data_IF_530364546397
#
_entry.id   IF_530364546397
#
_cell.length_a   1.000
_cell.length_b   1.000
_cell.length_c   1.000
_cell.angle_alpha   90.00
_cell.angle_beta   90.00
_cell.angle_gamma   90.00
#
_symmetry.space_group_name_H-M   'P 1'
#
loop_
_entity.id
_entity.type
_entity.pdbx_description
1 polymer ?
#
# COMPACT_ATOMS: atom_id res chain seq x y z
N UNK A 1 -3.01 3.79 -8.05
CA UNK A 1 -1.99 5.11 -6.98
C UNK A 1 -1.43 5.02 -5.86
N UNK A 2 -0.27 5.19 -6.37
CA UNK A 2 0.83 5.35 -4.79
C UNK A 2 0.71 6.84 -4.31
N UNK A 3 0.12 6.90 -3.25
CA UNK A 3 -0.02 8.32 -2.46
C UNK A 3 1.45 8.40 -1.86
N UNK A 4 2.16 7.67 -1.37
CA UNK A 4 3.36 8.26 -0.96
C UNK A 4 4.18 6.95 -1.86
N UNK A 5 5.22 7.32 -1.90
CA UNK A 5 6.81 6.29 -2.71
C UNK A 5 7.93 6.79 -1.82
N UNK A 6 8.85 5.98 -1.93
CA UNK A 6 10.12 5.82 -1.93
C UNK A 6 11.27 6.09 -3.60
N UNK A 7 10.31 5.71 -4.02
CA UNK A 7 11.24 5.16 -5.96
C UNK A 7 10.46 5.92 -7.04
N UNK A 8 10.86 7.06 -7.53
CA UNK A 8 10.23 8.15 -8.37
C UNK A 8 10.69 6.98 -10.52
N UNK A 9 11.16 5.85 -9.86
CA UNK A 9 11.61 5.26 -10.94
C UNK A 9 10.87 4.56 -12.14
N UNK A 10 10.25 4.59 -13.10
CA UNK A 10 9.19 4.14 -13.79
C UNK A 10 9.21 2.56 -13.49
N UNK A 11 8.30 2.28 -12.99
CA UNK A 11 7.78 0.70 -12.41
C UNK A 11 7.24 -0.01 -13.89
N UNK A 12 7.10 -1.25 -13.83
CA UNK A 12 6.51 -2.47 -14.55
C UNK A 12 5.07 -1.97 -14.54
N UNK A 13 4.57 -1.39 -13.20
CA UNK A 13 2.67 -1.71 -12.76
C UNK A 13 2.89 -0.10 -13.96
N UNK A 14 2.97 0.50 -13.70
CA UNK A 14 3.13 1.86 -14.65
C UNK A 14 2.82 1.62 -15.97
N UNK A 15 3.91 1.13 -16.56
CA UNK A 15 3.95 0.54 -18.20
C UNK A 15 2.53 -0.35 -18.38
N UNK A 16 2.19 -1.65 -17.61
CA UNK A 16 1.16 -2.14 -17.70
C UNK A 16 0.22 -1.14 -17.45
N UNK A 17 -0.04 -0.46 -16.37
CA UNK A 17 -1.24 0.01 -16.31
C UNK A 17 -1.76 1.08 -17.92
N UNK A 18 -0.31 1.87 -18.32
CA UNK A 18 -0.51 2.37 -19.72
C UNK A 18 -0.82 1.39 -20.82
N UNK A 19 -0.41 0.66 -21.22
CA UNK A 19 -0.63 -0.35 -22.27
C UNK A 19 -2.17 -1.15 -22.09
N UNK A 20 -3.08 -1.03 -20.78
CA UNK A 20 -3.98 -1.79 -20.71
C UNK A 20 -5.48 -0.61 -20.36
N UNK A 21 -4.89 0.74 -20.52
CA UNK A 21 -5.63 2.02 -20.09
C UNK A 21 -6.10 1.96 -19.14
N UNK A 22 -5.76 1.59 -17.84
CA UNK A 22 -6.20 2.00 -16.71
C UNK A 22 -4.99 3.34 -16.04
N UNK A 23 -5.89 4.11 -15.48
CA UNK A 23 -5.21 5.47 -15.52
C UNK A 23 -5.10 5.01 -13.74
N UNK A 24 -3.02 5.44 -13.71
CA UNK A 24 -2.49 5.03 -12.76
C UNK A 24 -1.81 6.90 -12.16
N UNK A 25 -1.75 6.85 -10.78
CA UNK A 25 -0.55 7.69 -10.49
C UNK A 25 0.79 6.83 -9.78
N UNK A 26 1.56 6.93 -10.66
CA UNK A 26 3.21 6.16 -10.11
C UNK A 26 3.97 6.85 -8.68
N UNK A 27 3.78 7.96 -8.71
CA UNK A 27 4.73 8.99 -8.50
C UNK A 27 3.74 9.65 -7.56
N UNK A 28 3.08 9.45 -6.20
CA UNK A 28 1.80 10.65 -5.59
C UNK A 28 2.68 11.85 -5.32
N UNK A 29 1.84 12.52 -4.78
CA UNK A 29 2.09 13.97 -3.46
C UNK A 29 3.32 13.43 -2.47
N UNK A 30 3.43 12.26 -2.31
CA UNK A 30 4.56 11.94 -1.00
C UNK A 30 5.73 11.66 -1.21
N UNK A 31 6.75 12.16 -1.57
CA UNK A 31 8.02 11.58 -1.95
C UNK A 31 8.87 11.20 -1.16
N UNK A 32 9.73 10.01 -0.63
CA UNK A 32 10.33 10.30 0.55
C UNK A 32 11.66 10.28 0.43
N UNK A 33 11.98 10.96 -0.20
CA UNK A 33 13.36 11.18 -1.01
C UNK A 33 14.75 11.19 0.16
N UNK A 34 15.41 11.17 -0.68
CA UNK A 34 16.97 11.18 0.30
C UNK A 34 17.01 12.54 1.17
N UNK A 35 17.27 12.27 2.76
CA UNK A 35 17.38 13.42 3.36
C UNK A 35 15.85 13.60 4.07
N UNK A 36 15.17 13.28 3.09
CA UNK A 36 13.24 13.90 3.87
C UNK A 36 13.28 12.88 5.11
N UNK A 37 13.40 12.31 5.94
CA UNK A 37 13.09 11.83 6.96
C UNK A 37 13.60 12.95 8.19
N UNK A 38 14.81 13.26 7.70
CA UNK A 38 16.25 14.05 8.57
C UNK A 38 15.28 15.70 8.72
N UNK A 39 15.09 16.24 7.89
CA UNK A 39 14.48 17.53 7.54
C UNK A 39 13.05 17.31 8.25
N UNK A 40 12.49 16.48 7.85
CA UNK A 40 11.27 16.34 8.64
C UNK A 40 11.40 16.67 10.25
N UNK A 41 12.06 15.60 10.92
CA UNK A 41 12.91 15.66 12.30
C UNK A 41 13.02 16.79 12.75
N UNK A 42 13.84 17.77 11.74
CA UNK A 42 14.36 19.44 11.82
C UNK A 42 13.14 20.02 11.52
N UNK A 43 12.00 19.94 11.40
CA UNK A 43 10.63 20.70 11.14
C UNK A 43 11.00 21.71 9.62
N UNK A 44 11.66 21.16 8.48
CA UNK A 44 12.36 21.59 7.26
C UNK A 44 11.11 21.73 6.19
N UNK A 45 10.54 20.48 6.55
CA UNK A 45 9.84 19.87 5.50
C UNK A 45 7.86 20.40 5.85
N UNK A 46 6.77 20.35 5.10
CA UNK A 46 5.84 20.10 5.61
C UNK A 46 5.51 19.17 6.76
N UNK A 47 4.41 19.52 7.20
CA UNK A 47 3.88 18.78 8.68
C UNK A 47 3.11 17.28 8.11
N UNK A 48 3.07 16.82 8.57
CA UNK A 48 1.98 15.39 8.48
C UNK A 48 0.88 15.48 8.08
N UNK A 49 0.07 16.36 9.04
CA UNK A 49 -1.65 16.55 8.50
C UNK A 49 -1.49 17.05 6.60
N UNK A 50 -0.16 17.76 6.70
CA UNK A 50 -0.15 18.17 5.06
C UNK A 50 -0.08 17.33 4.17
N UNK A 51 0.97 16.30 4.30
CA UNK A 51 1.20 15.59 3.56
C UNK A 51 -0.20 14.29 3.36
N UNK A 52 -0.59 14.25 4.67
CA UNK A 52 -1.88 13.48 4.95
C UNK A 52 -2.95 13.59 4.01
N UNK A 53 -3.18 15.10 3.71
CA UNK A 53 -4.45 15.91 3.36
C UNK A 53 -3.90 15.83 1.77
N UNK A 54 -2.67 16.12 1.40
CA UNK A 54 -2.04 15.58 0.08
C UNK A 54 -2.30 14.43 -0.79
N UNK A 55 -2.18 13.34 -0.17
CA UNK A 55 -2.51 12.18 -0.12
C UNK A 55 -4.07 11.88 -0.91
N UNK A 56 -4.21 12.46 0.36
CA UNK A 56 -6.60 12.28 0.14
C UNK A 56 -6.76 12.99 -1.00
N UNK A 57 -6.11 14.26 -1.35
CA UNK A 57 -6.94 15.34 -2.81
C UNK A 57 -6.25 14.12 -3.53
N UNK A 58 -5.32 13.67 -3.67
CA UNK A 58 -4.45 12.80 -5.17
C UNK A 58 -5.57 11.80 -5.03
N UNK A 59 -5.92 10.90 -4.00
CA UNK A 59 -6.71 9.37 -4.21
C UNK A 59 -8.09 10.24 -5.00
N UNK A 60 -8.97 11.16 -4.16
CA UNK A 60 -10.01 12.12 -4.80
C UNK A 60 -10.54 12.40 -5.82
N UNK A 61 -9.34 12.88 -6.64
CA UNK A 61 -8.90 13.44 -7.72
C UNK A 61 -9.06 12.19 -8.95
N UNK A 62 -8.63 11.25 -8.42
CA UNK A 62 -8.17 9.80 -9.43
C UNK A 62 -9.47 8.93 -9.16
N UNK A 63 -10.09 9.27 -8.17
CA UNK A 63 -11.34 8.33 -8.00
C UNK A 63 -12.59 9.17 -8.52
N UNK A 64 -12.74 10.24 -9.14
CA UNK A 64 -14.03 10.89 -9.61
C UNK A 64 -13.91 9.67 -10.92
N UNK A 65 -15.57 9.47 -11.10
CA UNK A 65 -15.64 8.17 -12.29
C UNK A 65 -15.25 6.91 -11.94
N UNK A 66 -15.07 6.70 -11.18
CA UNK A 66 -14.53 5.14 -11.31
C UNK A 66 -15.35 4.42 -9.66
N UNK A 67 -15.14 3.21 -10.28
CA UNK A 67 -16.21 1.84 -10.07
C UNK A 67 -15.01 1.46 -8.90
N UNK A 68 -13.68 1.29 -8.69
CA UNK A 68 -12.42 1.17 -8.00
C UNK A 68 -11.18 1.62 -7.99
N UNK A 69 -10.63 2.19 -6.94
CA UNK A 69 -9.31 2.35 -6.91
C UNK A 69 -8.30 1.41 -5.91
N UNK A 70 -7.80 1.76 -6.43
CA UNK A 70 -6.09 0.56 -5.79
C UNK A 70 -5.67 1.74 -5.30
N UNK A 71 -5.35 1.84 -4.10
CA UNK A 71 -4.64 2.54 -2.95
C UNK A 71 -2.68 1.40 -2.83
N UNK A 72 -1.96 1.90 -3.24
CA UNK A 72 -0.96 0.84 -3.32
C UNK A 72 0.27 1.67 -2.30
N UNK A 73 0.26 0.59 -1.08
CA UNK A 73 1.52 0.71 0.01
C UNK A 73 2.49 1.46 -0.44
N UNK A 74 3.65 1.62 1.09
CA UNK A 74 4.90 1.13 0.64
C UNK A 74 5.13 0.28 1.86
N UNK A 75 6.68 -0.39 1.14
CA UNK A 75 6.50 -1.69 2.40
C UNK A 75 5.99 -2.18 3.33
N UNK A 76 6.01 -2.33 4.20
CA UNK A 76 5.35 -2.73 5.36
C UNK A 76 4.56 -1.81 6.44
N UNK A 77 3.18 -2.25 6.77
CA UNK A 77 2.59 -1.18 7.65
C UNK A 77 2.73 0.15 7.92
N UNK A 78 4.13 -0.08 9.13
CA UNK A 78 4.68 1.18 9.57
C UNK A 78 5.46 2.40 8.51
N UNK A 79 5.68 2.24 7.29
CA UNK A 79 6.50 2.64 6.71
C UNK A 79 6.01 4.26 6.45
N UNK A 80 6.86 5.14 6.34
CA UNK A 80 6.23 6.62 6.97
C UNK A 80 6.28 6.85 8.37
N UNK A 81 5.93 6.14 9.25
CA UNK A 81 5.63 6.46 10.83
C UNK A 81 6.78 8.06 11.67
N UNK A 82 8.40 8.22 10.96
CA UNK A 82 8.60 9.18 11.16
C UNK A 82 7.70 10.27 10.87
N UNK A 83 7.35 10.21 9.90
CA UNK A 83 6.69 11.42 9.23
C UNK A 83 5.00 11.49 9.76
N UNK A 84 4.45 10.59 10.28
CA UNK A 84 3.03 10.50 10.60
C UNK A 84 2.27 10.33 9.53
N UNK A 85 3.00 9.64 8.40
CA UNK A 85 2.20 9.21 7.38
C UNK A 85 2.72 7.60 6.70
N UNK A 86 2.33 6.86 7.88
CA UNK A 86 2.90 5.40 8.03
C UNK A 86 1.06 4.49 6.80
N UNK A 87 1.03 3.16 6.67
CA UNK A 87 0.22 3.37 5.85
C UNK A 87 -1.39 3.35 6.40
N UNK A 88 -0.84 3.19 7.77
CA UNK A 88 -2.40 3.07 8.24
C UNK A 88 -2.94 4.54 8.39
N UNK A 89 -2.15 5.40 8.68
CA UNK A 89 -2.39 6.95 8.52
C UNK A 89 -2.91 7.01 7.10
N UNK A 90 -2.05 7.13 6.01
CA UNK A 90 -2.73 6.43 4.41
C UNK A 90 -4.21 6.07 4.64
N UNK A 91 -4.22 5.31 4.78
CA UNK A 91 -5.52 4.16 4.17
C UNK A 91 -6.38 5.38 5.34
N UNK A 92 -6.59 6.12 6.54
CA UNK A 92 -7.23 6.99 6.71
C UNK A 92 -7.70 8.33 6.09
N UNK A 93 -6.30 8.70 5.38
CA UNK A 93 -6.26 9.74 5.24
C UNK A 93 -6.66 9.55 3.67
N UNK A 94 -6.56 8.72 2.90
CA UNK A 94 -7.17 8.04 1.27
C UNK A 94 -8.55 7.51 1.43
N UNK A 95 -9.08 7.22 2.21
CA UNK A 95 -10.35 6.45 2.07
C UNK A 95 -11.63 7.43 1.72
N UNK A 96 -12.71 7.12 1.56
CA UNK A 96 -13.82 8.36 0.94
C UNK A 96 -14.21 8.88 2.23
N UNK A 97 -14.43 9.80 1.48
CA UNK A 97 -15.22 11.21 2.29
C UNK A 97 -16.83 10.70 2.78
N UNK A 98 -16.67 10.79 3.98
CA UNK A 98 -18.32 10.66 5.04
C UNK A 98 -19.11 12.01 4.85
N UNK A 99 -18.78 13.14 4.68
CA UNK A 99 -19.78 14.39 4.74
C UNK A 99 -19.05 15.41 3.97
N UNK A 100 -20.06 16.16 3.62
CA UNK A 100 -19.45 16.96 2.52
C UNK A 100 -18.56 18.17 3.40
N UNK A 101 -18.23 18.33 4.52
CA UNK A 101 -17.37 19.25 5.73
C UNK A 101 -15.81 18.72 5.19
N UNK A 102 -15.62 17.53 4.55
CA UNK A 102 -14.35 17.31 3.90
C UNK A 102 -13.25 16.83 4.88
N UNK A 103 -13.71 16.56 6.26
CA UNK A 103 -12.93 16.66 7.13
C UNK A 103 -13.18 14.87 8.16
N UNK A 104 -14.37 14.43 7.54
CA UNK A 104 -14.24 13.11 7.72
C UNK A 104 -14.44 12.16 7.12
N UNK A 105 -13.09 10.93 7.39
CA UNK A 105 -13.16 10.17 6.10
C UNK A 105 -13.43 8.34 6.88
N UNK A 106 -13.73 7.48 5.90
CA UNK A 106 -14.14 6.46 6.05
C UNK A 106 -12.77 5.94 5.76
N UNK A 107 -11.55 5.33 6.47
CA UNK A 107 -10.43 4.61 6.31
C UNK A 107 -10.46 3.54 5.26
N UNK A 108 -9.93 3.61 4.23
CA UNK A 108 -9.53 2.61 3.03
C UNK A 108 -9.15 1.46 3.83
N UNK A 109 -10.04 0.07 3.56
CA UNK A 109 -10.04 -1.08 4.20
C UNK A 109 -8.32 -1.55 3.31
N UNK A 110 -7.95 -2.44 3.97
CA UNK A 110 -6.38 -2.88 3.48
C UNK A 110 -6.56 -4.48 3.54
N UNK A 111 -6.01 -4.78 2.46
CA UNK A 111 -5.36 -6.13 1.94
C UNK A 111 -3.82 -6.21 2.14
N UNK A 112 -4.01 -7.55 2.77
CA UNK A 112 -2.14 -7.63 2.82
C UNK A 112 -1.60 -8.32 1.87
N UNK A 113 -0.75 -8.33 1.21
CA UNK A 113 0.23 -9.18 0.69
C UNK A 113 0.94 -10.13 1.41
N UNK A 114 0.81 -11.50 2.01
CA UNK A 114 1.33 -12.00 3.02
C UNK A 114 3.20 -12.93 2.28
N UNK A 115 3.55 -13.54 2.86
CA UNK A 115 4.30 -14.20 2.57
C UNK A 115 4.44 -15.68 2.50
N UNK A 116 5.08 -16.53 1.75
CA UNK A 116 5.16 -18.08 1.60
C UNK A 116 5.49 -18.47 2.70
N UNK A 117 4.97 -20.19 3.19
CA UNK A 117 5.04 -20.56 3.66
C UNK A 117 4.24 -20.63 4.97
N UNK A 118 3.51 -21.33 5.74
CA UNK A 118 2.90 -21.52 6.47
C UNK A 118 3.42 -20.51 8.19
N UNK A 119 4.15 -20.59 8.84
CA UNK A 119 4.71 -20.00 10.06
C UNK A 119 4.69 -18.58 9.51
N UNK A 120 5.61 -18.06 8.61
CA UNK A 120 5.60 -16.51 7.57
C UNK A 120 4.44 -15.85 7.59
N UNK A 121 4.00 -16.78 7.07
CA UNK A 121 2.42 -15.90 6.20
C UNK A 121 1.29 -15.46 7.30
N UNK A 122 1.55 -16.53 8.56
CA UNK A 122 0.37 -16.49 9.79
C UNK A 122 1.14 -15.31 10.28
N UNK A 123 2.74 -15.31 10.63
CA UNK A 123 3.15 -14.44 11.76
C UNK A 123 3.07 -13.27 11.24
N UNK A 124 3.34 -13.08 10.22
CA UNK A 124 3.87 -11.58 9.41
C UNK A 124 2.41 -11.13 8.81
N UNK A 125 0.89 -11.92 8.80
CA UNK A 125 -0.27 -11.58 8.94
C UNK A 125 -0.81 -10.66 10.14
N UNK A 126 -0.82 -11.47 11.17
CA UNK A 126 -1.17 -11.23 12.57
C UNK A 126 -0.11 -9.87 12.93
N UNK A 127 1.18 -9.56 12.86
CA UNK A 127 1.85 -8.26 13.21
C UNK A 127 1.20 -7.31 12.67
N UNK A 128 1.37 -7.47 10.93
CA UNK A 128 0.90 -6.27 9.96
C UNK A 128 -0.92 -5.97 10.02
N UNK A 129 -1.82 -7.04 10.73
CA UNK A 129 -3.18 -6.88 10.32
C UNK A 129 -3.14 -6.02 11.79
N UNK A 130 -2.32 -6.82 13.24
CA UNK A 130 -2.63 -5.89 14.29
C UNK A 130 -2.43 -4.05 14.50
N UNK A 131 -1.75 -3.94 13.34
CA UNK A 131 -0.89 -2.41 13.41
C UNK A 131 -1.90 -1.44 12.85
N UNK A 132 -2.66 -2.31 11.79
CA UNK A 132 -3.90 -1.03 11.20
C UNK A 132 -5.28 -1.13 12.19
N UNK A 133 -5.40 -2.39 12.75
CA UNK A 133 -6.23 -2.74 13.55
C UNK A 133 -6.57 -1.70 14.52
N UNK A 134 -5.42 -1.53 15.03
CA UNK A 134 -4.71 -0.53 16.06
C UNK A 134 -5.30 0.67 16.17
N UNK A 135 -5.51 1.52 15.33
CA UNK A 135 -5.53 2.43 14.73
C UNK A 135 -7.13 2.81 13.88
N UNK A 136 -7.90 1.48 14.01
CA UNK A 136 -9.26 1.99 13.57
C UNK A 136 -9.35 1.31 12.14
N UNK A 137 -8.58 1.02 11.13
CA UNK A 137 -8.67 0.27 9.85
C UNK A 137 -8.83 -1.00 9.72
N UNK A 138 -9.88 -1.26 8.96
CA UNK A 138 -10.15 -2.59 8.73
C UNK A 138 -8.95 -3.42 7.50
N UNK A 139 -8.68 -4.57 8.44
CA UNK A 139 -8.12 -5.57 7.33
C UNK A 139 -8.94 -6.42 7.16
N UNK A 140 -9.30 -6.38 5.50
CA UNK A 140 -10.16 -7.69 4.70
C UNK A 140 -9.64 -9.30 5.46
N UNK A 141 -8.10 -8.93 4.96
CA UNK A 141 -8.01 -10.19 4.96
C UNK A 141 -6.05 -10.35 3.67
N UNK A 142 -5.99 -11.22 3.45
CA UNK A 142 -4.39 -11.22 2.97
C UNK A 142 -4.82 -12.28 1.61
N UNK A 143 -3.85 -11.80 0.63
CA UNK A 143 -3.66 -13.01 -0.15
C UNK A 143 -1.55 -13.43 0.07
N UNK A 144 -1.32 -14.54 -0.11
CA UNK A 144 -0.44 -14.98 0.13
C UNK A 144 1.12 -15.52 -1.26
N UNK A 145 1.75 -14.80 -1.53
CA UNK A 145 2.25 -14.94 -2.40
C UNK A 145 3.91 -15.62 -2.91
N UNK A 146 4.00 -16.26 -3.66
CA UNK A 146 5.62 -17.12 -4.13
C UNK A 146 5.71 -18.15 -3.70
N UNK A 147 4.07 -18.97 -3.45
CA UNK A 147 3.99 -20.48 -2.76
C UNK A 147 5.05 -22.00 -3.70
N UNK A 148 5.54 -22.40 -3.08
CA UNK A 148 6.14 -23.16 -3.76
C UNK A 148 5.30 -24.22 -4.54
N UNK A 149 5.41 -24.78 -5.87
CA UNK A 149 4.80 -25.71 -6.18
C UNK A 149 4.47 -27.25 -6.03
N UNK A 150 5.51 -27.38 -4.89
CA UNK A 150 5.84 -28.88 -4.52
C UNK A 150 6.84 -28.59 -3.43
N UNK A 151 6.95 -29.83 -2.51
CA UNK A 151 7.68 -30.05 -1.02
C UNK A 151 6.62 -29.91 -0.20
N UNK A 152 6.91 -30.04 1.24
CA UNK A 152 6.78 -29.83 2.02
C UNK A 152 5.89 -28.52 2.38
N UNK A 153 6.33 -27.35 2.17
CA UNK A 153 5.81 -26.24 1.69
C UNK A 153 4.65 -25.09 0.93
N UNK A 154 4.78 -26.54 -0.02
CA UNK A 154 4.03 -26.72 -1.53
C UNK A 154 2.62 -25.73 -1.42
N UNK A 155 2.14 -25.35 -2.03
CA UNK A 155 0.96 -24.26 -2.19
C UNK A 155 -0.49 -24.60 -1.95
N UNK A 156 -0.96 -26.19 -2.37
CA UNK A 156 -1.67 -26.62 -1.97
C UNK A 156 -1.48 -27.36 0.11
N UNK A 157 -0.25 -27.38 0.27
CA UNK A 157 -0.27 -27.85 1.95
C UNK A 157 -0.33 -26.15 2.70
N UNK A 158 0.52 -25.64 2.02
CA UNK A 158 -0.13 -23.94 2.67
C UNK A 158 -1.71 -23.58 2.66
N UNK A 159 -2.00 -23.37 1.15
CA UNK A 159 -3.18 -23.21 1.19
C UNK A 159 -4.09 -23.83 2.21
N UNK A 160 -4.11 -25.37 2.64
CA UNK A 160 -4.67 -25.91 3.39
C UNK A 160 -4.76 -25.03 5.20
N UNK A 161 -3.26 -25.27 5.40
CA UNK A 161 -3.00 -24.55 6.28
C UNK A 161 -3.09 -23.89 7.12
N UNK A 162 -2.82 -22.66 6.19
CA UNK A 162 -3.13 -21.04 6.29
C UNK A 162 -4.86 -20.49 6.17
N UNK A 163 -5.42 -21.27 5.27
CA UNK A 163 -7.15 -21.32 4.87
C UNK A 163 -7.57 -21.92 6.45
N UNK A 164 -7.10 -23.12 6.68
CA UNK A 164 -7.40 -23.49 7.90
C UNK A 164 -7.48 -22.43 9.09
N UNK A 165 -6.45 -22.12 9.38
CA UNK A 165 -6.21 -20.67 10.50
C UNK A 165 -7.23 -19.59 10.19
N UNK A 166 -7.32 -19.31 9.13
CA UNK A 166 -7.91 -18.10 8.88
C UNK A 166 -9.80 -18.58 9.46
N UNK A 167 -10.01 -19.66 8.79
CA UNK A 167 -11.44 -19.78 9.02
C UNK A 167 -11.86 -19.88 10.78
N UNK A 168 -10.05 -20.86 11.63
CA UNK A 168 -10.88 -21.17 13.23
C UNK A 168 -9.96 -19.83 13.31
N UNK A 169 -9.84 -18.97 13.13
CA UNK A 169 -9.10 -17.83 14.30
C UNK A 169 -9.34 -16.18 13.80
N UNK A 170 -9.96 -16.31 12.13
CA UNK A 170 -9.94 -14.95 11.82
C UNK A 170 -11.25 -14.79 11.27
N UNK A 171 -12.54 -14.87 12.17
CA UNK A 171 -13.84 -14.42 11.78
C UNK A 171 -14.53 -13.51 10.81
N UNK A 172 -13.19 -12.61 10.95
CA UNK A 172 -13.68 -10.80 10.16
C UNK A 172 -12.52 -10.79 8.86
N UNK A 173 -11.54 -11.85 8.64
CA UNK A 173 -10.92 -11.76 7.66
C UNK A 173 -11.16 -12.76 6.76
N UNK A 174 -10.25 -12.99 5.47
CA UNK A 174 -10.59 -13.79 4.56
C UNK A 174 -8.90 -14.46 4.20
N UNK A 175 -8.63 -15.26 3.74
CA UNK A 175 -7.23 -15.51 2.55
C UNK A 175 -8.10 -15.62 1.38
N UNK A 176 -7.88 -14.78 0.95
CA UNK A 176 -8.02 -14.25 -0.78
C UNK A 176 -7.65 -15.69 -2.15
N UNK A 177 -6.13 -15.29 -1.21
CA UNK A 177 -5.56 -16.61 -2.82
C UNK A 177 -4.19 -16.79 -2.00
N UNK A 178 -3.69 -17.31 -2.77
CA UNK A 178 -2.47 -18.21 -2.59
C UNK A 178 -1.76 -18.47 -4.07
N UNK A 179 -0.92 -17.49 -4.37
CA UNK A 179 -0.36 -17.50 -5.80
C UNK A 179 1.18 -18.29 -6.09
N UNK A 180 1.23 -19.30 -6.51
CA UNK A 180 2.38 -20.12 -6.91
C UNK A 180 3.70 -18.71 -7.68
N UNK A 181 4.59 -19.61 -7.07
CA UNK A 181 6.04 -18.84 -7.67
C UNK A 181 5.66 -18.97 -9.09
N UNK A 182 5.92 -17.86 -10.03
CA UNK A 182 5.83 -17.66 -11.36
C UNK A 182 7.63 -17.35 -11.51
N UNK A 183 7.89 -18.68 -12.20
CA UNK A 183 9.27 -18.24 -12.67
C UNK A 183 10.09 -17.77 -13.40
N UNK A 184 9.27 -17.28 -14.40
CA UNK A 184 9.61 -15.64 -15.52
C UNK A 184 9.69 -14.50 -14.99
N UNK A 185 8.89 -14.12 -13.59
CA UNK A 185 8.76 -12.97 -13.03
C UNK A 185 9.86 -13.20 -12.01
N UNK A 186 10.31 -14.24 -11.51
CA UNK A 186 11.76 -14.50 -10.56
C UNK A 186 12.74 -13.79 -11.28
N UNK A 187 12.71 -14.63 -12.14
CA UNK A 187 14.27 -14.53 -13.34
C UNK A 187 14.42 -12.88 -13.82
N UNK A 188 13.18 -12.20 -14.12
CA UNK A 188 14.02 -11.00 -14.58
C UNK A 188 13.67 -9.73 -13.65
N UNK A 189 13.78 -10.52 -12.09
CA UNK A 189 14.18 -9.29 -11.13
C UNK A 189 15.93 -9.35 -11.29
N UNK A 190 16.44 -10.81 -11.14
CA UNK A 190 17.74 -10.88 -11.32
C UNK A 190 18.63 -10.14 -12.68
N UNK A 191 17.86 -10.19 -13.42
CA UNK A 191 18.62 -9.29 -14.47
C UNK A 191 18.50 -8.21 -14.78
N UNK A 192 17.98 -7.61 -14.27
CA UNK A 192 17.73 -6.35 -14.41
C UNK A 192 19.08 -5.71 -13.96
N UNK A 193 19.96 -6.14 -13.56
CA UNK A 193 21.54 -5.91 -12.93
C UNK A 193 22.27 -5.76 -14.55
N UNK A 194 21.93 -5.58 -15.52
CA UNK A 194 22.95 -5.60 -17.05
C UNK A 194 22.08 -4.61 -18.11
N UNK A 195 22.48 -3.52 -17.92
CA UNK A 195 21.91 -3.10 -19.35
C UNK A 195 22.08 -3.02 -20.91
N UNK A 196 21.42 -3.91 -21.71
CA UNK A 196 21.77 -3.75 -22.99
C UNK A 196 20.72 -3.90 -23.83
N UNK A 197 20.85 -2.39 -24.67
CA UNK A 197 20.49 -2.80 -25.93
C UNK A 197 19.01 -3.45 -26.73
N UNK A 198 17.66 -2.64 -27.50
CA UNK A 198 16.93 -2.81 -27.43
C UNK A 198 15.64 -2.44 -26.94
N UNK A 199 14.80 -1.32 -26.47
CA UNK A 199 14.42 -0.82 -25.65
C UNK A 199 12.42 -1.22 -25.61
N UNK A 200 12.47 -1.79 -26.92
CA UNK A 200 11.13 -2.19 -27.41
C UNK A 200 11.00 -3.45 -27.57
N UNK A 201 11.69 -4.37 -27.70
CA UNK A 201 11.89 -5.78 -27.24
C UNK A 201 11.86 -6.21 -25.87
N UNK A 202 12.56 -5.45 -24.85
CA UNK A 202 12.56 -5.25 -23.47
C UNK A 202 10.87 -5.25 -23.05
N UNK A 203 10.47 -4.09 -23.47
CA UNK A 203 9.16 -3.53 -23.37
C UNK A 203 8.22 -4.51 -22.84
N UNK A 204 8.46 -5.26 -24.33
CA UNK A 204 7.08 -6.29 -24.92
C UNK A 204 7.06 -7.36 -24.22
N UNK A 205 8.41 -8.17 -23.86
CA UNK A 205 8.93 -9.01 -23.49
C UNK A 205 8.04 -8.93 -21.04
N UNK A 206 8.52 -7.61 -21.17
CA UNK A 206 8.23 -7.34 -19.76
C UNK A 206 6.35 -7.17 -19.34
N UNK A 207 6.04 -6.98 -20.75
CA UNK A 207 4.37 -6.85 -20.78
C UNK A 207 4.09 -8.50 -20.50
N UNK A 208 4.64 -9.15 -21.54
CA UNK A 208 4.00 -10.62 -21.94
C UNK A 208 4.22 -11.22 -20.32
N UNK A 209 5.37 -11.11 -19.73
CA UNK A 209 5.56 -11.81 -18.18
C UNK A 209 4.38 -11.10 -17.19
N UNK A 210 3.94 -9.69 -17.29
CA UNK A 210 2.92 -9.26 -16.42
C UNK A 210 1.72 -9.93 -16.63
N UNK A 211 1.18 -9.85 -18.31
CA UNK A 211 -0.04 -10.78 -18.53
C UNK A 211 0.27 -12.06 -18.12
N UNK A 212 1.26 -13.30 -17.74
CA UNK A 212 1.35 -14.00 -17.25
C UNK A 212 0.96 -14.21 -15.74
N UNK A 213 1.56 -13.18 -15.08
CA UNK A 213 1.18 -12.90 -13.95
C UNK A 213 -0.14 -12.94 -13.66
N UNK A 214 -0.91 -11.92 -14.39
CA UNK A 214 -2.42 -11.49 -14.30
C UNK A 214 -3.11 -12.81 -14.22
N UNK A 215 -2.84 -13.49 -15.39
CA UNK A 215 -3.63 -15.37 -15.52
C UNK A 215 -3.31 -15.76 -14.64
N UNK A 216 -2.10 -15.96 -14.07
CA UNK A 216 -1.89 -16.94 -12.70
C UNK A 216 -2.81 -16.03 -11.59
N UNK A 217 -2.80 -14.64 -11.48
CA UNK A 217 -3.32 -14.11 -10.37
C UNK A 217 -4.69 -14.36 -10.19
N UNK A 218 -5.36 -14.19 -11.22
CA UNK A 218 -6.75 -14.72 -11.51
C UNK A 218 -7.19 -16.15 -11.01
N UNK A 219 -6.28 -16.70 -11.33
CA UNK A 219 -6.95 -18.63 -11.00
C UNK A 219 -6.42 -18.89 -9.70
N UNK A 220 -5.60 -17.68 -8.98
CA UNK A 220 -5.74 -18.29 -7.56
C UNK A 220 -5.93 -17.27 -6.54
N UNK A 221 -6.56 -16.00 -6.89
CA UNK A 221 -7.44 -15.42 -6.04
C UNK A 221 -8.60 -15.06 -6.31
N UNK A 222 -9.31 -14.94 -5.37
CA UNK A 222 -11.17 -15.23 -5.02
C UNK A 222 -10.92 -13.08 -5.50
N UNK A 223 -10.95 -12.50 -6.81
CA UNK A 223 -10.85 -11.10 -6.66
C UNK A 223 -12.39 -10.83 -6.40
N UNK A 224 -13.66 -11.27 -6.85
CA UNK A 224 -14.65 -11.00 -6.66
C UNK A 224 -15.29 -11.08 -5.05
N UNK A 225 -14.30 -12.20 -4.35
CA UNK A 225 -15.16 -11.50 -2.95
C UNK A 225 -14.31 -9.94 -2.26
N UNK A 226 -12.59 -10.80 -2.78
CA UNK A 226 -12.09 -9.14 -2.34
C UNK A 226 -12.72 -8.00 -2.94
N UNK A 227 -13.35 -7.61 -4.21
CA UNK A 227 -14.04 -6.53 -4.53
C UNK A 227 -15.53 -6.67 -3.59
N UNK A 228 -16.00 -7.47 -3.25
CA UNK A 228 -17.67 -6.99 -2.45
C UNK A 228 -16.90 -7.22 -0.75
N UNK A 229 -16.12 -7.44 -0.40
CA UNK A 229 -15.64 -7.11 0.86
C UNK A 229 -15.16 -5.73 0.78
N UNK A 230 -14.63 -5.26 0.01
CA UNK A 230 -13.85 -3.61 0.03
C UNK A 230 -15.50 -2.80 -0.41
N UNK A 231 -16.62 -3.18 -0.79
CA UNK A 231 -17.71 -2.79 -1.12
C UNK A 231 -18.75 -2.53 0.12
N UNK A 232 -18.84 -3.78 0.59
CA UNK A 232 -19.55 -3.86 2.20
C UNK A 232 -18.98 -3.28 3.04
N UNK A 233 -17.56 -3.42 3.08
CA UNK A 233 -16.72 -2.14 4.00
C UNK A 233 -17.43 -0.73 3.83
N UNK A 234 -16.86 -0.11 2.29
CA UNK A 234 -17.51 1.02 2.13
C UNK A 234 -19.09 1.56 2.37
N UNK A 235 -20.13 0.20 2.42
CA UNK A 235 -21.53 0.19 2.73
C UNK A 235 -21.89 -0.16 4.07
N UNK A 236 -21.35 -0.47 4.81
CA UNK A 236 -21.53 -0.35 6.06
C UNK A 236 -21.36 0.75 7.05
N UNK A 237 -20.28 1.55 6.68
CA UNK A 237 -20.15 2.77 7.37
C UNK A 237 -21.21 4.03 6.67
N UNK A 238 -21.70 4.00 6.09
CA UNK A 238 -22.69 4.74 5.33
C UNK A 238 -24.23 4.55 6.05
N UNK A 239 -24.09 3.25 6.84
CA UNK A 239 -25.25 3.07 7.55
C UNK A 239 -25.49 3.19 9.47
N UNK A 240 -23.87 3.36 9.44
CA UNK A 240 -23.60 3.40 11.09
C UNK A 240 -23.87 4.78 11.68
N UNK A 241 -23.28 5.88 10.44
CA UNK A 241 -23.43 7.25 10.86
C UNK A 241 -25.17 8.04 11.41
N UNK A 242 -25.78 6.75 11.26
CA UNK A 242 -27.42 7.23 11.50
C UNK A 242 -27.50 7.14 13.79
N UNK A 243 -26.20 6.37 13.93
CA UNK A 243 -25.96 5.98 15.30
C UNK A 243 -24.77 7.08 16.29
N UNK A 244 -25.78 8.50 16.89
CA UNK A 244 -24.53 8.62 17.72
C UNK A 244 -23.92 7.86 18.81
N UNK A 245 -22.65 7.57 17.87
CA UNK A 245 -21.55 7.01 18.89
C UNK A 245 -20.63 8.03 19.47
N UNK A 246 -20.51 7.57 21.13
CA UNK A 246 -19.68 8.68 21.98
C UNK A 246 -18.04 8.59 21.76
N UNK A 247 -17.67 9.79 21.18
CA UNK A 247 -16.58 10.52 20.75
C UNK A 247 -15.16 9.91 22.01
N UNK A 248 -15.24 9.07 21.67
CA UNK A 248 -13.51 8.90 22.59
C UNK A 248 -12.70 10.08 22.19
N UNK A 249 -12.40 10.97 23.02
CA UNK A 249 -11.19 12.05 23.02
C UNK A 249 -10.07 11.31 22.65
N UNK A 250 -9.29 11.96 21.85
CA UNK A 250 -7.86 11.81 22.09
C UNK A 250 -7.28 12.58 22.56
N UNK A 251 -6.37 11.56 23.40
CA UNK A 251 -5.35 12.34 24.72
C UNK A 251 -4.56 13.34 23.87
N UNK A 252 -4.78 14.86 24.31
CA UNK A 252 -4.04 16.00 24.04
C UNK A 252 -2.78 16.17 24.40
N UNK A 253 -1.83 15.21 22.88
CA UNK A 253 -0.94 15.60 22.50
C UNK A 253 -0.85 16.91 22.26
N UNK A 254 -0.03 17.73 23.46
CA UNK A 254 0.06 19.52 23.19
C UNK A 254 0.69 19.57 21.62
N UNK A 255 -0.57 20.15 21.22
CA UNK A 255 0.66 20.85 19.32
C UNK A 255 0.71 22.14 20.04
N UNK A 256 1.76 22.79 21.19
CA UNK A 256 2.54 23.87 20.81
C UNK A 256 3.47 23.83 19.53
N UNK A 257 3.05 24.14 18.34
CA UNK A 257 3.41 24.65 17.38
C UNK A 257 2.92 25.64 16.21
N UNK A 258 3.11 27.39 16.40
CA UNK A 258 3.11 27.67 15.22
C UNK A 258 3.39 27.12 13.87
N UNK A 259 2.61 26.74 12.81
CA UNK A 259 3.40 26.41 11.68
C UNK A 259 4.71 26.80 11.38
N UNK A 260 6.25 26.41 11.25
CA UNK A 260 6.90 27.38 10.55
C UNK A 260 7.10 27.20 9.53
N UNK A 261 7.45 28.22 8.78
CA UNK A 261 7.44 28.42 7.67
C UNK A 261 8.70 27.45 6.89
N UNK A 262 8.17 26.51 5.95
CA UNK A 262 8.96 25.43 5.11
C UNK A 262 10.00 26.27 4.91
N UNK A 263 11.33 25.58 5.10
CA UNK A 263 13.00 26.27 5.43
C UNK A 263 13.57 26.09 4.09
N UNK A 264 13.49 24.45 3.68
CA UNK A 264 13.85 24.35 2.79
C UNK A 264 13.64 23.98 1.76
N UNK A 265 14.06 23.94 0.45
CA UNK A 265 13.64 22.77 -0.74
C UNK A 265 14.25 21.95 -1.17
N UNK A 266 13.86 20.83 -1.89
CA UNK A 266 14.02 19.30 -1.62
C UNK A 266 15.17 19.87 -2.57
N UNK A 267 15.98 20.33 -2.93
CA UNK A 267 17.49 20.48 -3.64
C UNK A 267 18.08 20.78 -2.68
N UNK A 268 17.87 21.60 -1.61
CA UNK A 268 18.50 21.93 -0.48
C UNK A 268 18.93 20.46 0.21
N UNK A 269 17.51 20.44 0.58
CA UNK A 269 17.40 18.67 1.57
C UNK A 269 18.41 17.68 0.82
N UNK A 270 18.66 17.33 -0.09
CA UNK A 270 19.07 16.15 -0.75
C UNK A 270 20.72 16.73 -1.04
N UNK A 271 21.19 17.86 -1.18
CA UNK A 271 22.48 18.32 -1.54
C UNK A 271 23.23 18.18 -0.14
N UNK A 272 22.43 18.16 1.25
CA UNK A 272 22.69 18.55 2.53
C UNK A 272 22.84 16.84 2.69
N UNK A 273 22.03 16.22 2.25
CA UNK A 273 21.90 14.48 2.51
C UNK A 273 23.50 13.85 1.72
N UNK A 274 23.11 14.38 0.56
CA UNK A 274 24.90 14.34 -0.05
C UNK A 274 25.99 14.49 0.27
N UNK A 275 26.27 15.84 0.83
CA UNK A 275 26.90 16.16 2.28
C UNK A 275 27.54 15.43 2.79
N UNK A 276 26.62 15.02 4.24
CA UNK A 276 26.43 14.31 5.11
C UNK A 276 26.90 12.50 4.44
N UNK A 277 27.43 12.35 3.70
CA UNK A 277 27.45 10.74 3.11
C UNK A 277 26.37 9.84 2.78
N UNK A 278 25.39 10.32 3.39
CA UNK A 278 23.90 9.52 2.84
C UNK A 278 24.28 8.67 1.23
N UNK A 279 24.22 6.87 1.33
CA UNK A 279 24.09 6.91 0.31
C UNK A 279 22.55 6.58 -0.65
N UNK A 280 22.37 6.77 -1.92
CA UNK A 280 21.10 6.93 -2.20
C UNK A 280 19.79 5.40 -1.81
N UNK A 281 18.68 5.52 -1.52
CA UNK A 281 17.70 4.16 -1.53
C UNK A 281 17.83 4.03 -2.37
#
# INVERSE_FOLDING_TARGET
IKPATQCEATQLVEKYCKSVGVECVPVGPVVYFKGFTRAFLAGETESSEVLLEKAGKAVDSLAKGKRVVIIDGVGYPAVGSICGTDNASMARACGPLISSDHQSRNPAPVLLVGKSGVGDAVDSFNLNSAFFELVGVTVLGGIFNRLPLDGYYSLENCKAAVGSYFDQFKPGQKAFGFIPEVPEIAKSREKNTEENSDGNNVLDMELEQANKFVSTFEEHVDVDSIIKAARDHCKLEDRSILRPEKRIKPNDVKSNGVAKPISLTREQIEQSAKKGGAKGG
#
